data_IF_934495486354
#
_entry.id   IF_934495486354
#
_cell.length_a   1.000
_cell.length_b   1.000
_cell.length_c   1.000
_cell.angle_alpha   90.00
_cell.angle_beta   90.00
_cell.angle_gamma   90.00
#
_symmetry.space_group_name_H-M   'P 1'
#
loop_
_entity.id
_entity.type
_entity.pdbx_description
1 polymer ?
#
# COMPACT_ATOMS: atom_id res chain seq x y z
N UNK A 1 25.64 -16.23 9.08
CA UNK A 1 24.37 -17.37 7.98
C UNK A 1 23.17 -17.54 8.16
N UNK A 2 22.45 -17.52 8.52
CA UNK A 2 21.05 -18.22 9.16
C UNK A 2 20.22 -18.43 8.42
N UNK A 3 20.30 -19.47 7.49
CA UNK A 3 19.80 -20.18 6.92
C UNK A 3 17.98 -20.48 7.41
N UNK A 4 17.21 -20.03 7.42
CA UNK A 4 15.95 -20.05 7.96
C UNK A 4 14.94 -21.46 7.29
N UNK A 5 14.66 -22.27 8.62
CA UNK A 5 14.15 -23.50 8.64
C UNK A 5 12.95 -23.69 7.48
N UNK A 6 12.53 -22.99 7.33
CA UNK A 6 10.96 -22.54 6.93
C UNK A 6 10.96 -22.75 5.21
N UNK A 7 12.34 -22.36 4.87
CA UNK A 7 12.54 -22.06 3.68
C UNK A 7 13.37 -23.28 3.24
N UNK A 8 14.13 -24.10 4.11
CA UNK A 8 14.53 -25.66 3.42
C UNK A 8 13.11 -26.33 3.73
N UNK A 9 12.34 -26.42 4.29
CA UNK A 9 11.19 -27.31 4.48
C UNK A 9 10.19 -27.27 3.31
N UNK A 10 9.71 -26.13 2.28
CA UNK A 10 9.35 -25.98 1.24
C UNK A 10 9.76 -26.49 0.08
N UNK A 11 11.35 -26.26 0.12
CA UNK A 11 12.05 -27.40 -0.95
C UNK A 11 12.18 -28.87 -1.03
N UNK A 12 12.19 -28.63 0.10
CA UNK A 12 11.72 -30.72 0.56
C UNK A 12 10.76 -31.51 0.42
N UNK A 13 9.69 -30.53 0.45
CA UNK A 13 7.98 -30.83 -0.13
C UNK A 13 8.19 -30.81 -1.32
N UNK A 14 8.65 -29.80 -2.04
CA UNK A 14 8.81 -29.60 -3.58
C UNK A 14 9.39 -31.24 -4.43
N UNK A 15 10.42 -31.59 -4.02
CA UNK A 15 10.47 -32.51 -4.11
C UNK A 15 10.51 -33.94 -3.81
N UNK A 16 9.69 -34.28 -2.82
CA UNK A 16 9.17 -35.05 -2.24
C UNK A 16 7.50 -35.82 -3.19
N UNK A 17 6.83 -34.91 -3.54
CA UNK A 17 6.05 -34.60 -4.22
C UNK A 17 6.06 -34.75 -6.10
N UNK A 18 6.98 -35.59 -6.60
CA UNK A 18 7.78 -35.57 -7.84
C UNK A 18 8.05 -37.37 -7.50
N UNK A 19 8.41 -38.19 -6.32
CA UNK A 19 8.32 -39.07 -6.19
C UNK A 19 7.15 -40.39 -5.31
N UNK A 20 6.11 -40.29 -5.84
CA UNK A 20 5.35 -40.86 -5.58
C UNK A 20 3.96 -40.49 -6.31
N UNK A 21 3.69 -40.98 -7.31
CA UNK A 21 2.83 -41.33 -8.31
C UNK A 21 3.07 -42.33 -9.24
N UNK A 22 2.88 -43.44 -8.31
CA UNK A 22 2.53 -44.05 -9.10
C UNK A 22 1.91 -45.80 -8.39
N UNK A 23 0.73 -45.49 -7.78
CA UNK A 23 -0.68 -46.43 -7.92
C UNK A 23 -2.12 -45.96 -7.62
N UNK A 24 -2.92 -46.37 -8.30
CA UNK A 24 -4.56 -46.40 -8.19
C UNK A 24 -5.12 -45.52 -7.36
N UNK A 25 -6.85 -45.77 -8.13
CA UNK A 25 -7.61 -44.43 -8.26
C UNK A 25 -8.98 -44.40 -7.02
N UNK A 26 -9.90 -44.05 -6.82
CA UNK A 26 -10.81 -42.77 -6.76
C UNK A 26 -11.31 -42.60 -5.66
N UNK A 27 -10.90 -41.38 -5.06
CA UNK A 27 -11.54 -40.47 -4.16
C UNK A 27 -12.05 -39.29 -4.40
N UNK A 28 -13.38 -38.99 -4.67
CA UNK A 28 -13.94 -37.50 -5.17
C UNK A 28 -13.32 -37.07 -3.97
N UNK A 29 -12.46 -36.27 -4.17
CA UNK A 29 -11.95 -34.73 -3.72
C UNK A 29 -12.76 -33.75 -4.39
N UNK A 30 -13.44 -33.08 -4.24
CA UNK A 30 -14.05 -31.69 -4.54
C UNK A 30 -12.89 -30.73 -5.57
N UNK A 31 -13.34 -30.43 -6.00
CA UNK A 31 -12.25 -30.26 -7.20
C UNK A 31 -12.14 -29.03 -7.01
N UNK A 32 -10.22 -29.29 -6.09
CA UNK A 32 -9.34 -27.80 -5.85
C UNK A 32 -8.84 -27.04 -7.34
N UNK A 33 -10.00 -26.33 -7.42
CA UNK A 33 -9.45 -25.43 -8.91
C UNK A 33 -8.24 -25.34 -8.37
N UNK A 34 -6.98 -25.60 -9.10
CA UNK A 34 -5.68 -25.29 -9.06
C UNK A 34 -5.68 -23.66 -9.54
N UNK A 35 -5.88 -22.64 -8.43
CA UNK A 35 -5.86 -21.66 -8.41
C UNK A 35 -4.36 -20.94 -8.58
N UNK A 36 -4.36 -20.28 -10.05
CA UNK A 36 -2.68 -19.37 -9.50
C UNK A 36 -2.65 -18.92 -9.03
N UNK A 37 -1.12 -18.87 -7.67
CA UNK A 37 -1.12 -18.34 -7.22
C UNK A 37 -0.37 -17.37 -7.49
N UNK A 38 -0.99 -16.15 -7.27
CA UNK A 38 -0.06 -14.87 -6.91
C UNK A 38 0.66 -14.32 -6.25
N UNK A 39 1.95 -14.99 -5.86
CA UNK A 39 2.68 -14.13 -5.30
C UNK A 39 3.22 -13.18 -5.67
N UNK A 40 2.51 -11.95 -4.89
CA UNK A 40 2.87 -10.82 -5.10
C UNK A 40 4.18 -10.32 -4.47
N UNK A 41 5.42 -9.71 -5.25
CA UNK A 41 6.60 -9.59 -5.00
C UNK A 41 6.74 -8.70 -3.60
N UNK A 42 7.47 -8.19 -2.71
CA UNK A 42 7.81 -7.58 -1.84
C UNK A 42 7.18 -5.86 -2.25
N UNK A 43 7.47 -5.45 -3.06
CA UNK A 43 7.25 -4.19 -3.79
C UNK A 43 6.22 -3.78 -4.28
N UNK A 44 5.62 -4.50 -4.82
CA UNK A 44 3.98 -4.93 -5.12
C UNK A 44 3.25 -4.87 -4.10
N UNK A 45 3.32 -5.46 -2.64
CA UNK A 45 3.12 -5.14 -1.60
C UNK A 45 3.20 -3.88 -0.65
N UNK A 46 4.03 -3.57 -0.73
CA UNK A 46 4.19 -2.42 -0.25
C UNK A 46 3.26 -1.06 -1.23
N UNK A 47 3.34 -1.07 -2.13
CA UNK A 47 2.46 -0.13 -3.04
C UNK A 47 1.22 -0.72 -3.31
N UNK A 48 0.71 -1.86 -2.73
CA UNK A 48 -0.89 -2.39 -2.27
C UNK A 48 -1.09 -1.85 -0.84
N UNK A 49 -0.30 -1.57 -0.08
CA UNK A 49 -0.46 -1.24 1.39
C UNK A 49 -0.84 0.64 1.27
N UNK A 50 0.43 0.75 0.86
CA UNK A 50 0.23 2.64 0.07
C UNK A 50 -1.33 3.23 -0.29
N UNK A 51 -1.53 2.20 -1.46
CA UNK A 51 -2.98 2.41 -2.22
C UNK A 51 -4.75 2.68 -1.12
N UNK A 52 -3.64 1.22 -0.38
CA UNK A 52 -4.85 0.75 0.88
C UNK A 52 -5.39 1.80 1.60
N UNK A 53 -3.92 2.60 2.15
CA UNK A 53 -3.79 3.67 2.97
C UNK A 53 -4.58 4.64 2.61
N UNK A 54 -4.02 5.12 1.16
CA UNK A 54 -4.36 6.69 0.92
C UNK A 54 -6.15 6.37 0.34
N UNK A 55 -6.46 5.36 0.22
CA UNK A 55 -7.71 4.94 -0.22
C UNK A 55 -9.08 4.88 1.51
N UNK A 56 -8.18 4.87 2.59
CA UNK A 56 -8.97 5.00 4.14
C UNK A 56 -8.64 6.28 4.45
N UNK A 57 -7.66 7.31 3.63
CA UNK A 57 -7.55 8.99 4.02
C UNK A 57 -9.02 9.65 3.78
N UNK A 58 -9.47 10.10 4.81
CA UNK A 58 -10.57 10.89 4.63
C UNK A 58 -10.17 12.21 3.54
N UNK A 59 -11.17 12.55 2.93
CA UNK A 59 -10.78 13.64 1.86
C UNK A 59 -10.89 14.67 2.61
N UNK A 60 -11.20 15.20 3.72
CA UNK A 60 -11.09 16.74 4.59
C UNK A 60 -11.02 16.00 5.79
N UNK A 61 -9.52 16.66 6.35
CA UNK A 61 -9.13 16.33 8.04
C UNK A 61 -9.57 17.39 8.24
N UNK A 62 -11.40 16.96 9.02
CA UNK A 62 -11.76 17.79 9.80
C UNK A 62 -11.29 18.40 11.27
N UNK A 63 -10.11 17.95 12.35
CA UNK A 63 -9.70 18.15 13.25
C UNK A 63 -8.55 19.66 12.73
N UNK A 64 -8.11 19.37 11.27
CA UNK A 64 -7.41 20.70 10.74
C UNK A 64 -8.05 21.71 10.44
N UNK A 65 -9.41 21.68 10.71
CA UNK A 65 -10.64 22.05 9.98
C UNK A 65 -10.79 23.18 11.13
N UNK A 66 -11.01 22.48 12.28
CA UNK A 66 -11.55 22.79 13.65
C UNK A 66 -10.49 23.79 13.93
N UNK A 67 -9.61 23.34 14.01
CA UNK A 67 -8.46 24.02 14.37
C UNK A 67 -8.15 25.29 13.99
N UNK A 68 -8.19 25.19 12.73
CA UNK A 68 -7.75 26.55 11.50
C UNK A 68 -8.95 27.60 11.85
N UNK A 69 -10.55 27.29 12.02
CA UNK A 69 -11.52 27.56 12.36
C UNK A 69 -11.16 28.53 13.63
N UNK A 70 -11.34 27.55 14.79
CA UNK A 70 -11.00 28.02 16.12
C UNK A 70 -9.81 29.51 16.11
N UNK A 71 -8.73 29.26 14.91
CA UNK A 71 -7.69 30.55 15.28
C UNK A 71 -8.11 31.36 14.67
N UNK A 72 -9.21 31.51 13.46
CA UNK A 72 -9.48 32.62 13.21
C UNK A 72 -10.95 33.59 14.01
N UNK A 73 -11.52 32.65 14.27
CA UNK A 73 -12.69 33.09 15.41
C UNK A 73 -11.83 33.97 16.47
N UNK A 74 -10.94 33.39 16.62
CA UNK A 74 -10.12 34.19 18.04
C UNK A 74 -9.27 35.20 17.46
N UNK A 75 -9.43 35.24 16.22
CA UNK A 75 -8.11 36.44 15.49
C UNK A 75 -6.45 36.54 15.76
N UNK A 76 -6.34 35.14 16.11
CA UNK A 76 -5.17 34.50 15.85
C UNK A 76 -4.27 34.15 14.39
N UNK A 77 -5.49 34.04 14.05
CA UNK A 77 -4.79 33.47 12.18
C UNK A 77 -4.20 34.27 11.59
N UNK A 78 -2.75 34.69 11.95
CA UNK A 78 -2.36 35.48 11.00
C UNK A 78 -1.37 35.36 10.02
N UNK A 79 -1.50 35.85 9.03
CA UNK A 79 -0.56 35.75 7.37
C UNK A 79 -0.65 36.44 7.02
N UNK A 80 1.04 36.71 6.98
CA UNK A 80 1.12 38.14 5.93
C UNK A 80 1.35 38.08 4.45
N UNK A 81 1.64 38.77 4.16
CA UNK A 81 1.03 39.06 2.60
C UNK A 81 2.38 38.85 1.68
N UNK A 82 3.56 38.31 2.38
CA UNK A 82 4.57 37.78 2.03
C UNK A 82 4.46 36.21 2.17
N UNK A 83 3.68 35.82 3.07
CA UNK A 83 3.20 34.48 3.16
C UNK A 83 2.51 33.77 1.88
N UNK A 84 1.72 34.67 1.72
CA UNK A 84 0.23 34.65 0.36
C UNK A 84 0.70 35.18 -0.72
N UNK A 85 2.34 35.44 -1.15
CA UNK A 85 2.77 35.69 -1.95
C UNK A 85 3.67 34.91 -2.68
N UNK A 86 4.21 33.95 -1.50
CA UNK A 86 5.20 32.90 -1.44
C UNK A 86 4.53 31.66 -1.99
N UNK A 87 3.21 31.85 -1.46
CA UNK A 87 2.03 30.33 -1.91
C UNK A 87 1.88 30.86 -3.09
N UNK A 88 1.51 31.81 -3.91
CA UNK A 88 1.32 31.70 -5.38
C UNK A 88 2.33 31.33 -5.95
N UNK A 89 3.54 31.71 -5.80
CA UNK A 89 4.32 31.15 -6.60
C UNK A 89 4.46 30.07 -6.49
N UNK A 90 5.07 29.50 -5.72
CA UNK A 90 5.07 27.94 -5.21
C UNK A 90 4.28 27.12 -5.99
N UNK A 91 2.71 27.49 -5.92
CA UNK A 91 1.73 26.75 -6.95
C UNK A 91 1.82 26.53 -8.18
N UNK A 92 2.33 28.20 -8.65
CA UNK A 92 2.47 28.31 -10.22
C UNK A 92 3.82 27.33 -10.24
N UNK A 93 4.92 27.29 -9.70
CA UNK A 93 5.84 26.49 -10.02
C UNK A 93 5.29 25.11 -10.38
N UNK A 94 5.22 24.69 -9.39
CA UNK A 94 4.27 23.32 -9.61
C UNK A 94 3.70 22.76 -10.59
N UNK A 95 2.86 23.42 -10.91
CA UNK A 95 1.66 23.83 -12.03
C UNK A 95 2.18 23.77 -12.98
N UNK A 96 3.17 24.18 -13.37
CA UNK A 96 4.25 24.03 -14.50
C UNK A 96 5.13 23.07 -14.82
N UNK A 97 5.44 22.09 -13.61
CA UNK A 97 6.51 21.03 -13.64
C UNK A 97 5.50 20.14 -13.54
N UNK A 98 4.59 19.80 -13.07
CA UNK A 98 3.36 18.81 -13.14
C UNK A 98 2.25 18.45 -14.11
N UNK A 99 2.11 20.25 -14.66
CA UNK A 99 0.96 20.13 -15.97
C UNK A 99 1.89 20.33 -17.24
N UNK A 100 3.18 20.30 -17.00
CA UNK A 100 3.96 20.79 -18.16
C UNK A 100 3.94 19.21 -19.07
#
# INVERSE_FOLDING_TARGET
MIISNQQVNSIIKAYHVTANQKSRAPQSTESIRRGDSLLLSPEARELHLIQSNIAQTPDVRSDLVANLKEAIDKGEYQVSSEQVAHRMLVRSLVDRIVGG
#
